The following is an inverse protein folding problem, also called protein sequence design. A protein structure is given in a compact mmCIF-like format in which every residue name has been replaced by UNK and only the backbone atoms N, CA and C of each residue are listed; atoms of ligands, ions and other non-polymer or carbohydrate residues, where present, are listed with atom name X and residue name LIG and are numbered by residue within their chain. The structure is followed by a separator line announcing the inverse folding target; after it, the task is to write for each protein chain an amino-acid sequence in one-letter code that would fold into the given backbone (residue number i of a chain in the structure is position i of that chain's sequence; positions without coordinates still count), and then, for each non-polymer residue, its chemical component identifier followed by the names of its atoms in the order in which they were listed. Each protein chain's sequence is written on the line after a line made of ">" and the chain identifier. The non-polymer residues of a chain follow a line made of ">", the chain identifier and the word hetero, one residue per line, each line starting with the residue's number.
data_IF_645292445498
#
_entry.id   IF_645292445498
#
_cell.length_a   1.000
_cell.length_b   1.000
_cell.length_c   1.000
_cell.angle_alpha   90.00
_cell.angle_beta   90.00
_cell.angle_gamma   90.00
#
_symmetry.space_group_name_H-M   'P 1'
#
loop_
_entity.id
_entity.type
_entity.pdbx_description
1 polymer ?
#
# COMPACT_ATOMS: atom_id res chain seq x y z
N UNK A 1 15.18 43.51 12.48
CA UNK A 1 15.67 42.39 12.89
C UNK A 1 14.95 41.21 13.32
N UNK A 2 14.33 41.56 14.69
CA UNK A 2 13.77 40.79 15.44
C UNK A 2 12.17 40.45 14.84
N UNK A 3 11.85 40.72 13.77
CA UNK A 3 10.35 41.04 12.66
C UNK A 3 10.73 39.56 11.87
N UNK A 4 11.78 39.70 11.21
CA UNK A 4 11.94 38.68 10.14
C UNK A 4 12.61 37.74 10.60
N UNK A 5 12.72 37.37 12.10
CA UNK A 5 13.24 35.93 12.58
C UNK A 5 12.04 35.22 13.24
N UNK A 6 11.05 36.23 13.32
CA UNK A 6 10.19 35.25 13.54
C UNK A 6 8.74 34.77 12.21
N UNK A 7 8.96 35.48 11.40
CA UNK A 7 8.48 35.13 10.05
C UNK A 7 8.99 33.94 9.63
N UNK A 8 10.35 33.98 9.69
CA UNK A 8 11.37 32.60 9.20
C UNK A 8 10.75 31.33 10.27
N UNK A 9 10.62 31.70 11.27
CA UNK A 9 10.57 30.31 12.64
C UNK A 9 8.62 29.98 12.36
N UNK A 10 7.67 31.14 11.89
CA UNK A 10 6.42 31.14 11.32
C UNK A 10 6.50 30.02 10.26
N UNK A 11 7.07 30.24 9.05
CA UNK A 11 7.11 29.22 7.79
C UNK A 11 7.75 28.04 8.21
N UNK A 12 8.88 28.04 8.99
CA UNK A 12 9.38 26.83 9.12
C UNK A 12 8.62 25.78 10.49
N UNK A 13 7.80 26.26 10.93
CA UNK A 13 6.36 25.39 11.86
C UNK A 13 5.52 25.35 11.01
N UNK A 14 4.98 26.00 9.93
CA UNK A 14 4.04 25.75 8.72
C UNK A 14 4.32 25.13 7.96
N UNK A 15 5.66 24.80 7.61
CA UNK A 15 6.15 23.90 6.48
C UNK A 15 6.24 22.58 7.39
N UNK A 16 6.51 22.22 8.42
CA UNK A 16 6.30 20.81 9.55
C UNK A 16 5.47 20.48 9.68
N UNK A 17 4.10 21.55 9.73
CA UNK A 17 2.71 21.74 10.17
C UNK A 17 2.38 20.51 8.66
N UNK A 18 2.63 21.08 8.01
CA UNK A 18 1.91 20.82 6.32
C UNK A 18 2.54 19.30 6.17
N UNK A 19 3.99 19.27 6.33
CA UNK A 19 4.52 17.70 5.94
C UNK A 19 3.87 16.50 7.07
N UNK A 20 2.59 16.75 7.96
CA UNK A 20 2.50 16.03 8.81
C UNK A 20 0.93 15.73 8.86
N UNK A 21 0.49 16.94 7.87
CA UNK A 21 -1.07 17.01 7.35
C UNK A 21 -1.73 15.74 6.66
N UNK A 22 -2.45 14.85 6.89
CA UNK A 22 -2.66 13.57 6.56
C UNK A 22 -3.03 14.07 4.69
N UNK A 23 -3.96 15.02 4.36
CA UNK A 23 -4.15 15.37 3.18
C UNK A 23 -4.08 17.22 3.31
N UNK A 24 -3.65 17.49 1.98
CA UNK A 24 -3.75 19.39 2.04
C UNK A 24 -4.96 19.75 1.32
N UNK A 25 -5.66 18.83 0.11
CA UNK A 25 -6.42 19.40 -0.37
C UNK A 25 -7.68 18.49 -0.13
N UNK A 26 -8.90 18.77 -0.32
CA UNK A 26 -10.21 17.89 -0.61
C UNK A 26 -10.67 18.44 -1.60
N UNK A 27 -11.90 17.17 -2.86
CA UNK A 27 -12.82 17.44 -3.71
C UNK A 27 -13.42 16.53 -3.95
N UNK A 28 -14.61 16.98 -4.24
CA UNK A 28 -15.73 15.89 -4.65
C UNK A 28 -15.62 15.53 -6.21
N UNK A 29 -15.80 14.08 -6.07
CA UNK A 29 -16.21 13.79 -7.31
C UNK A 29 -17.85 14.07 -8.22
N UNK A 30 -17.79 14.60 -9.26
CA UNK A 30 -18.99 15.16 -9.43
C UNK A 30 -19.68 13.97 -10.42
N UNK A 31 -21.10 13.88 -10.48
CA UNK A 31 -21.67 12.99 -11.50
C UNK A 31 -22.76 11.83 -11.09
N UNK A 32 -21.69 10.96 -10.05
CA UNK A 32 -21.99 9.41 -8.84
C UNK A 32 -21.66 10.07 -7.70
N UNK A 33 -22.58 9.20 -7.35
CA UNK A 33 -22.96 8.77 -5.02
C UNK A 33 -22.03 7.22 -5.08
N UNK A 34 -22.02 7.21 -4.30
CA UNK A 34 -21.69 5.94 -3.57
C UNK A 34 -22.83 4.86 -3.36
N UNK A 35 -22.84 3.80 -4.10
CA UNK A 35 -24.40 2.51 -4.43
C UNK A 35 -24.52 2.16 -2.71
N UNK A 36 -23.30 2.32 -1.74
CA UNK A 36 -23.58 1.48 -0.51
C UNK A 36 -24.10 2.62 0.18
N UNK A 37 -23.98 4.01 0.59
CA UNK A 37 -24.84 4.74 1.52
C UNK A 37 -25.35 6.09 0.99
N UNK A 38 -25.01 6.34 -0.74
CA UNK A 38 -25.36 7.42 -1.53
C UNK A 38 -24.86 8.95 -1.29
N UNK A 39 -23.44 8.47 -0.31
CA UNK A 39 -22.48 9.20 0.15
C UNK A 39 -21.94 10.09 -1.33
N UNK A 40 -21.07 11.06 -1.57
CA UNK A 40 -20.49 11.83 -2.59
C UNK A 40 -19.21 11.51 -2.32
N UNK A 41 -18.52 10.88 -3.28
CA UNK A 41 -17.25 10.35 -3.49
C UNK A 41 -16.27 10.95 -3.02
N UNK A 42 -15.20 11.03 -2.44
CA UNK A 42 -14.52 12.79 -1.87
C UNK A 42 -12.98 12.59 -2.13
N UNK A 43 -11.79 12.77 -3.37
CA UNK A 43 -10.61 13.01 -2.85
C UNK A 43 -10.03 13.51 -2.28
N UNK A 44 -9.26 13.01 -1.13
CA UNK A 44 -8.32 13.60 -0.75
C UNK A 44 -6.50 13.73 -1.05
N UNK A 45 -6.65 14.27 -1.49
CA UNK A 45 -5.38 14.57 -2.02
C UNK A 45 -4.22 15.52 -1.11
N UNK A 46 -2.84 14.66 -0.70
CA UNK A 46 -1.60 14.96 -0.41
C UNK A 46 -0.62 15.61 -1.48
N UNK A 47 -0.02 16.88 -1.34
CA UNK A 47 1.58 16.90 -2.23
C UNK A 47 1.97 17.44 -0.96
N UNK A 48 3.40 17.02 -1.47
CA UNK A 48 4.55 17.35 -0.46
C UNK A 48 4.97 18.63 -0.85
N UNK A 49 5.12 19.52 0.63
CA UNK A 49 5.14 20.89 1.06
C UNK A 49 6.61 21.11 -0.10
N UNK A 50 6.23 22.67 -0.59
CA UNK A 50 6.89 23.15 -1.82
C UNK A 50 7.26 22.42 -2.88
N UNK A 51 6.38 21.43 -3.29
CA UNK A 51 6.39 20.76 -4.58
C UNK A 51 6.08 21.42 -5.61
N UNK A 52 6.53 22.56 -7.04
CA UNK A 52 6.35 23.53 -7.09
C UNK A 52 5.62 22.79 -8.63
N UNK A 53 5.35 21.19 -9.16
CA UNK A 53 4.94 20.41 -9.63
C UNK A 53 4.76 19.14 -9.51
N UNK A 54 3.68 18.17 -9.70
CA UNK A 54 3.42 17.56 -9.59
C UNK A 54 4.06 16.32 -11.00
N UNK A 55 4.69 15.41 -10.83
CA UNK A 55 5.01 14.73 -11.82
C UNK A 55 4.53 13.33 -11.81
N UNK A 56 3.79 13.09 -11.23
CA UNK A 56 2.47 11.78 -11.16
C UNK A 56 1.66 11.40 -10.43
N UNK A 57 0.89 11.00 -9.95
CA UNK A 57 -0.08 10.68 -9.00
C UNK A 57 -0.84 9.56 -8.80
N UNK A 58 -0.21 8.97 -7.37
CA UNK A 58 -0.34 7.78 -6.99
C UNK A 58 -2.17 7.80 -6.41
N UNK A 59 -3.18 7.06 -6.89
CA UNK A 59 -4.48 7.34 -6.37
C UNK A 59 -4.90 5.23 -5.51
N UNK A 60 -5.41 5.65 -5.02
CA UNK A 60 -6.42 4.09 -4.73
C UNK A 60 -8.29 4.94 -3.63
N UNK A 61 -8.33 3.35 -3.67
CA UNK A 61 -9.80 3.86 -3.16
C UNK A 61 -10.28 3.41 -1.65
N UNK A 62 -11.04 3.93 -1.15
CA UNK A 62 -11.45 3.73 0.48
C UNK A 62 -11.38 1.86 0.83
N UNK A 63 -10.56 1.05 1.18
CA UNK A 63 -10.56 0.00 1.08
C UNK A 63 -9.81 -0.45 2.65
N UNK A 64 -8.63 -0.92 2.72
CA UNK A 64 -8.05 -1.42 4.39
C UNK A 64 -6.74 -0.61 4.34
N UNK A 65 -5.73 -1.25 3.70
CA UNK A 65 -4.15 -0.94 3.93
C UNK A 65 -3.99 0.41 2.74
N UNK A 66 -4.86 0.78 2.02
CA UNK A 66 -4.00 1.63 1.11
C UNK A 66 -4.16 3.36 1.64
N UNK A 67 -5.23 3.76 2.43
CA UNK A 67 -4.90 5.09 3.58
C UNK A 67 -3.65 4.99 4.59
N UNK A 68 -3.48 3.55 4.68
CA UNK A 68 -2.16 3.24 5.75
C UNK A 68 -1.04 3.38 5.15
N UNK A 69 -0.79 2.82 3.96
CA UNK A 69 0.63 3.15 2.95
C UNK A 69 0.71 4.58 2.77
N UNK A 70 -0.24 5.38 2.39
CA UNK A 70 -0.33 6.53 2.02
C UNK A 70 -0.23 7.43 3.15
N UNK A 71 -0.50 7.14 4.41
CA UNK A 71 0.12 7.89 5.81
C UNK A 71 1.51 7.86 6.23
N UNK A 72 2.01 6.75 5.80
CA UNK A 72 3.24 6.57 5.93
C UNK A 72 4.14 7.79 5.74
N UNK A 73 5.00 7.67 6.92
CA UNK A 73 5.88 9.28 6.73
C UNK A 73 7.04 8.88 5.59
N UNK A 74 7.85 7.15 5.99
CA UNK A 74 8.67 6.93 4.85
C UNK A 74 8.43 7.34 3.53
N UNK A 75 7.33 6.93 3.04
CA UNK A 75 6.81 6.55 1.98
C UNK A 75 6.83 8.05 1.41
N UNK A 76 5.89 8.46 2.16
CA UNK A 76 5.25 9.97 2.07
C UNK A 76 6.88 11.03 1.45
N UNK A 77 7.90 11.06 2.49
CA UNK A 77 8.85 11.24 1.97
C UNK A 77 9.70 10.90 0.24
N UNK A 78 9.74 9.56 0.45
CA UNK A 78 10.29 8.96 -0.99
C UNK A 78 9.05 9.64 -2.06
N UNK A 79 7.98 9.46 -1.97
CA UNK A 79 7.14 9.73 -2.63
C UNK A 79 7.33 11.06 -3.25
N UNK A 80 7.49 12.56 -2.13
CA UNK A 80 7.65 13.69 -2.19
C UNK A 80 8.68 13.66 -3.21
N UNK A 81 9.79 13.19 -2.65
CA UNK A 81 10.99 13.46 -3.33
C UNK A 81 11.06 13.38 -5.01
N UNK A 82 10.26 12.08 -5.28
CA UNK A 82 10.00 11.81 -6.76
C UNK A 82 8.72 12.57 -7.36
N UNK A 83 8.22 13.51 -6.45
CA UNK A 83 7.46 14.57 -7.21
C UNK A 83 6.32 13.73 -7.36
N UNK A 84 5.73 12.68 -6.70
CA UNK A 84 4.52 12.03 -6.76
C UNK A 84 3.71 12.24 -5.40
N UNK A 85 2.47 12.63 -6.29
CA UNK A 85 1.14 13.11 -5.23
C UNK A 85 0.20 11.87 -4.68
N UNK A 86 -0.17 11.43 -3.77
CA UNK A 86 -1.08 10.99 -3.30
C UNK A 86 -2.93 11.06 -3.62
N UNK A 87 -3.18 10.17 -3.47
CA UNK A 87 -4.80 10.65 -3.53
C UNK A 87 -5.66 9.17 -3.45
N UNK A 88 -6.36 9.50 -1.95
CA UNK A 88 -7.14 8.43 -1.59
C UNK A 88 -8.87 8.71 -1.86
N UNK A 89 -9.15 8.02 -2.07
CA UNK A 89 -10.59 8.51 -2.59
C UNK A 89 -11.77 7.44 -1.75
N UNK A 90 -12.83 8.29 -0.68
CA UNK A 90 -13.73 7.63 -0.06
C UNK A 90 -15.15 8.54 0.20
N UNK A 91 -16.13 7.49 -0.35
CA UNK A 91 -15.98 5.72 -0.80
C UNK A 91 -15.10 5.54 -1.69
N UNK A 92 -14.86 4.74 -2.11
CA UNK A 92 -14.13 4.01 -3.26
C UNK A 92 -15.19 4.14 -4.32
N UNK A 93 -14.80 4.49 -5.80
CA UNK A 93 -15.74 4.42 -6.82
C UNK A 93 -16.57 2.46 -7.05
N UNK A 94 -16.16 1.64 -6.49
CA UNK A 94 -16.20 0.61 -6.62
C UNK A 94 -15.22 -0.54 -7.08
N UNK A 95 -14.95 -1.71 -6.80
CA UNK A 95 -14.05 -2.84 -6.77
C UNK A 95 -13.09 -2.59 -8.02
N UNK A 96 -13.97 -2.50 -9.54
CA UNK A 96 -13.52 -3.25 -10.24
C UNK A 96 -13.37 -2.35 -11.28
N UNK A 97 -13.35 -0.93 -11.38
CA UNK A 97 -13.07 0.23 -12.35
C UNK A 97 -14.12 -0.04 -13.65
N UNK A 98 -15.58 0.28 -12.99
CA UNK A 98 -16.45 -0.23 -14.59
C UNK A 98 -16.59 1.24 -15.25
N UNK A 99 -16.21 1.73 -16.14
CA UNK A 99 -16.17 2.57 -17.11
C UNK A 99 -18.00 2.84 -17.39
N UNK A 100 -19.27 1.61 -17.61
CA UNK A 100 -20.26 1.80 -17.62
C UNK A 100 -20.88 2.37 -16.36
N UNK A 101 -20.18 2.66 -15.89
CA UNK A 101 -21.52 3.56 -14.05
C UNK A 101 -20.66 4.43 -14.31
N UNK A 102 -20.06 5.14 -15.25
CA UNK A 102 -19.37 6.22 -15.17
C UNK A 102 -18.29 6.68 -14.33
N UNK A 103 -17.83 5.76 -13.52
CA UNK A 103 -16.50 6.12 -13.18
C UNK A 103 -15.33 6.63 -13.66
N UNK A 104 -15.35 6.78 -14.92
CA UNK A 104 -14.13 7.29 -15.52
C UNK A 104 -14.53 9.15 -15.66
N UNK A 105 -15.55 9.35 -16.01
CA UNK A 105 -16.11 10.74 -15.80
C UNK A 105 -15.97 11.22 -14.61
N UNK A 106 -16.31 10.77 -13.42
CA UNK A 106 -16.07 11.19 -12.28
C UNK A 106 -15.02 11.59 -11.61
N UNK A 107 -13.93 10.66 -12.10
CA UNK A 107 -12.28 10.41 -12.06
C UNK A 107 -12.10 11.82 -12.63
N UNK A 108 -11.89 11.95 -14.19
CA UNK A 108 -11.87 12.90 -14.56
C UNK A 108 -12.33 14.03 -14.26
N UNK A 109 -13.65 14.27 -14.00
CA UNK A 109 -13.81 15.83 -12.67
C UNK A 109 -13.28 15.88 -11.58
N UNK A 110 -13.29 14.94 -11.02
CA UNK A 110 -12.33 14.92 -9.25
C UNK A 110 -11.34 15.63 -9.11
N UNK A 111 -10.33 15.30 -10.81
CA UNK A 111 -8.98 15.48 -10.86
C UNK A 111 -9.08 17.24 -11.33
N UNK A 112 -9.73 17.79 -11.98
CA UNK A 112 -9.88 19.09 -12.62
C UNK A 112 -10.27 19.99 -11.42
N UNK A 113 -11.19 19.47 -10.43
CA UNK A 113 -12.09 19.81 -9.15
C UNK A 113 -10.44 20.04 -7.82
N UNK A 114 -9.47 18.94 -8.14
CA UNK A 114 -8.61 18.44 -7.06
C UNK A 114 -7.27 19.73 -7.86
N UNK A 115 -7.03 20.17 -9.13
CA UNK A 115 -6.34 20.91 -10.07
C UNK A 115 -7.11 22.09 -9.37
N UNK A 116 -7.99 22.55 -9.79
CA UNK A 116 -8.74 24.01 -9.16
C UNK A 116 -8.34 24.32 -7.65
N UNK A 117 -8.49 23.03 -6.93
CA UNK A 117 -8.75 23.61 -5.13
C UNK A 117 -6.99 23.58 -4.87
N UNK A 118 -6.17 23.09 -5.85
CA UNK A 118 -4.83 22.91 -5.11
C UNK A 118 -3.50 24.10 -5.94
N UNK A 119 -4.33 24.26 -6.93
CA UNK A 119 -3.48 25.23 -7.92
C UNK A 119 -2.80 24.57 -9.11
N UNK A 120 -2.47 23.30 -8.73
CA UNK A 120 -1.40 22.25 -9.72
C UNK A 120 -2.57 21.79 -11.13
N UNK A 121 -2.73 22.21 -11.39
CA UNK A 121 -3.44 22.51 -13.20
C UNK A 121 -2.87 21.13 -13.61
N UNK A 122 -1.70 20.56 -13.96
CA UNK A 122 -1.09 19.55 -14.23
C UNK A 122 -1.93 17.77 -13.68
N UNK A 123 -2.33 17.87 -12.60
CA UNK A 123 -2.98 16.61 -12.42
C UNK A 123 -4.46 16.54 -13.25
N UNK A 124 -4.55 16.98 -14.62
CA UNK A 124 -5.71 16.49 -15.01
C UNK A 124 -4.71 15.82 -16.43
N UNK A 125 -3.24 15.65 -16.09
CA UNK A 125 -2.17 15.52 -17.35
C UNK A 125 -1.47 14.03 -17.22
N UNK A 126 -1.19 14.10 -16.20
CA UNK A 126 0.08 13.58 -15.07
C UNK A 126 -0.39 12.30 -15.07
N UNK A 127 1.00 11.35 -15.21
CA UNK A 127 1.35 9.85 -15.32
C UNK A 127 0.27 9.57 -13.71
N UNK A 128 -0.58 8.63 -14.18
CA UNK A 128 -0.99 7.99 -12.78
C UNK A 128 -0.56 6.51 -12.26
N UNK A 129 -0.92 6.28 -11.21
CA UNK A 129 -0.22 5.01 -10.55
C UNK A 129 -1.49 4.57 -9.90
N UNK A 130 -2.46 3.74 -10.26
CA UNK A 130 -3.45 3.05 -9.64
C UNK A 130 -3.06 2.29 -8.56
N UNK A 131 -3.23 2.30 -7.47
CA UNK A 131 -3.04 0.74 -6.07
C UNK A 131 -4.16 0.77 -5.38
N UNK A 132 -4.51 -0.30 -5.28
CA UNK A 132 -5.54 -1.55 -4.73
C UNK A 132 -4.83 -2.19 -4.07
N UNK A 133 -5.79 -2.67 -2.38
CA UNK A 133 -5.25 -3.65 -2.37
C UNK A 133 -6.62 -4.80 -1.40
N UNK A 134 -6.14 -5.95 -1.18
CA UNK A 134 -7.21 -7.20 -1.39
C UNK A 134 -8.54 -6.92 -2.25
N UNK A 135 -9.87 -6.45 -1.98
CA UNK A 135 -10.78 -6.40 -2.75
C UNK A 135 -10.87 -5.60 -3.93
N UNK A 136 -9.95 -4.13 -3.30
CA UNK A 136 -9.66 -3.24 -4.12
C UNK A 136 -8.28 -3.41 -5.58
N UNK A 137 -7.85 -4.78 -5.35
CA UNK A 137 -6.24 -4.70 -5.89
C UNK A 137 -6.78 -5.21 -7.50
N UNK A 138 -7.66 -5.61 -7.80
CA UNK A 138 -8.71 -5.95 -9.15
C UNK A 138 -8.23 -4.67 -9.88
N UNK A 139 -9.14 -3.27 -9.36
CA UNK A 139 -9.39 -1.66 -10.20
C UNK A 139 -7.84 -1.47 -10.75
N UNK A 140 -6.68 -1.82 -10.10
CA UNK A 140 -5.71 -0.78 -10.74
C UNK A 140 -5.53 -1.89 -12.03
N UNK A 141 -5.52 -3.32 -12.69
CA UNK A 141 -5.15 -3.75 -13.70
C UNK A 141 -6.70 -3.21 -14.77
N UNK A 142 -7.45 -3.24 -14.53
CA UNK A 142 -8.70 -2.78 -15.09
C UNK A 142 -8.33 -1.32 -15.65
N UNK A 143 -7.64 -0.49 -14.68
CA UNK A 143 -7.69 1.14 -14.49
C UNK A 143 -6.68 1.03 -16.12
N UNK A 144 -5.51 0.27 -15.93
CA UNK A 144 -4.32 0.33 -16.70
C UNK A 144 -4.83 -0.23 -18.16
N UNK A 145 -5.89 -0.92 -17.92
CA UNK A 145 -6.20 -1.91 -18.98
C UNK A 145 -7.39 0.02 -19.83
N UNK A 146 -8.10 0.69 -19.55
CA UNK A 146 -8.80 1.45 -19.89
C UNK A 146 -8.07 2.39 -20.27
N UNK A 147 -6.85 3.10 -19.69
CA UNK A 147 -6.11 4.39 -19.32
C UNK A 147 -4.70 3.75 -19.60
N UNK A 148 -4.43 3.02 -20.88
CA UNK A 148 -2.95 2.52 -20.74
C UNK A 148 -1.85 3.70 -21.37
N UNK A 149 -2.57 4.89 -21.84
CA UNK A 149 -1.26 6.14 -22.31
C UNK A 149 -1.42 7.11 -20.97
N UNK A 150 -1.61 6.98 -20.01
CA UNK A 150 -1.95 7.85 -18.78
C UNK A 150 -1.29 6.78 -17.67
N UNK A 151 -1.28 5.40 -17.64
CA UNK A 151 -0.81 4.88 -16.29
C UNK A 151 0.78 4.59 -16.34
N UNK A 152 1.67 5.00 -15.83
CA UNK A 152 2.89 5.02 -15.33
C UNK A 152 3.02 3.31 -14.94
N UNK A 153 2.75 3.06 -13.73
CA UNK A 153 2.58 1.48 -13.61
C UNK A 153 1.59 1.42 -12.94
N UNK A 154 1.38 0.19 -12.28
CA UNK A 154 -0.19 0.01 -11.30
C UNK A 154 0.72 -1.22 -10.33
N UNK A 155 -0.32 -1.11 -8.79
CA UNK A 155 0.41 -1.98 -7.73
C UNK A 155 -1.08 -2.70 -6.83
N UNK A 156 -0.97 -4.05 -7.37
CA UNK A 156 -2.27 -4.81 -6.76
C UNK A 156 -1.37 -5.58 -5.71
N UNK A 157 -1.70 -5.16 -4.34
CA UNK A 157 -1.41 -5.24 -2.86
C UNK A 157 -2.20 -6.44 -2.60
N UNK A 158 -1.61 -7.58 -2.19
CA UNK A 158 -2.41 -8.34 -1.67
C UNK A 158 -3.39 -9.10 -2.08
N UNK A 159 -3.40 -9.07 -3.66
CA UNK A 159 -5.05 -9.32 -3.91
C UNK A 159 -4.51 -9.97 -5.57
N UNK A 160 -5.54 -9.60 -7.02
CA UNK A 160 -5.47 -10.76 -7.48
C UNK A 160 -4.90 -10.06 -8.91
N UNK A 161 -4.17 -11.83 -10.08
CA UNK A 161 -3.91 -11.27 -11.32
C UNK A 161 -4.40 -10.95 -12.28
N UNK A 162 -4.38 -9.97 -13.11
CA UNK A 162 -4.76 -9.51 -14.33
C UNK A 162 -5.88 -10.23 -14.53
N UNK A 163 -7.30 -9.57 -15.15
CA UNK A 163 -8.23 -10.75 -15.19
C UNK A 163 -9.03 -11.30 -14.90
N UNK A 164 -9.04 -11.18 -13.52
CA UNK A 164 -9.13 -12.60 -12.16
C UNK A 164 -9.77 -11.17 -11.13
N UNK A 165 -10.64 -11.66 -10.69
CA UNK A 165 -11.51 -11.11 -9.65
C UNK A 165 -12.00 -12.35 -8.24
N UNK A 166 -10.70 -12.38 -7.63
CA UNK A 166 -11.14 -13.61 -6.28
C UNK A 166 -11.29 -12.57 -5.50
N UNK A 167 -10.65 -11.58 -5.27
CA UNK A 167 -10.95 -10.51 -3.93
C UNK A 167 -11.95 -9.57 -3.49
N UNK A 168 -12.60 -10.04 -4.94
CA UNK A 168 -14.16 -8.87 -5.43
C UNK A 168 -15.38 -10.17 -4.81
N UNK A 169 -14.90 -10.83 -3.60
CA UNK A 169 -15.81 -12.08 -3.33
C UNK A 169 -16.57 -13.51 -4.19
N UNK A 170 -15.78 -13.13 -5.63
CA UNK A 170 -16.33 -13.77 -5.97
C UNK A 170 -17.09 -13.57 -7.90
N UNK A 171 -17.02 -12.07 -7.63
CA UNK A 171 -17.37 -11.46 -8.61
C UNK A 171 -17.08 -11.37 -10.38
N UNK A 172 -17.88 -11.02 -11.11
CA UNK A 172 -17.19 -11.14 -12.36
C UNK A 172 -16.34 -10.48 -12.60
N UNK A 173 -15.25 -11.15 -13.49
CA UNK A 173 -13.79 -10.11 -14.04
C UNK A 173 -14.75 -9.51 -15.08
N UNK A 174 -14.12 -8.22 -14.78
CA UNK A 174 -14.22 -7.28 -15.82
C UNK A 174 -13.64 -7.22 -17.14
N UNK A 175 -14.90 -7.55 -18.51
CA UNK A 175 -13.90 -8.28 -20.10
C UNK A 175 -13.50 -6.84 -20.34
N UNK A 176 -11.87 -7.01 -20.51
CA UNK A 176 -11.18 -6.07 -21.28
C UNK A 176 -11.41 -5.70 -22.77
N UNK A 177 -12.13 -6.91 -23.59
CA UNK A 177 -12.57 -6.83 -24.57
C UNK A 177 -11.70 -7.82 -25.51
N UNK A 178 -11.12 -7.16 -27.02
CA UNK A 178 -10.07 -7.73 -27.72
C UNK A 178 -8.74 -6.49 -28.17
N UNK A 179 -9.35 -5.70 -27.57
CA UNK A 179 -7.68 -4.42 -28.35
C UNK A 179 -7.12 -3.98 -26.89
N UNK A 180 -7.57 -3.90 -25.84
CA UNK A 180 -7.26 -3.16 -24.40
C UNK A 180 -6.23 -4.54 -23.73
N UNK A 181 -4.99 -4.01 -23.43
CA UNK A 181 -4.08 -4.77 -23.23
C UNK A 181 -3.13 -4.43 -22.02
N UNK A 182 -2.37 -4.53 -21.63
CA UNK A 182 -1.30 -3.74 -20.42
C UNK A 182 0.10 -3.90 -20.86
N UNK A 183 0.60 -4.06 -22.41
CA UNK A 183 1.57 -4.70 -22.82
C UNK A 183 2.58 -3.29 -22.26
N UNK A 184 3.75 -3.74 -21.45
CA UNK A 184 5.02 -2.50 -21.54
C UNK A 184 4.24 -1.94 -20.66
N UNK A 185 3.61 -1.68 -19.77
CA UNK A 185 3.13 -1.21 -18.36
C UNK A 185 3.53 -2.11 -17.47
N UNK A 186 4.46 -1.77 -16.40
CA UNK A 186 4.66 -2.61 -15.41
C UNK A 186 3.87 -2.40 -13.84
N UNK A 187 3.71 -3.64 -13.56
CA UNK A 187 2.66 -4.13 -12.81
C UNK A 187 3.54 -4.96 -11.71
N UNK A 188 3.21 -4.50 -10.55
CA UNK A 188 3.75 -4.97 -9.54
C UNK A 188 2.13 -5.50 -8.81
N UNK A 189 2.60 -7.28 -8.22
CA UNK A 189 2.03 -7.99 -7.20
C UNK A 189 2.92 -8.01 -5.94
N UNK A 190 2.06 -7.70 -4.99
CA UNK A 190 2.68 -8.12 -3.86
C UNK A 190 1.80 -8.97 -2.90
N UNK A 191 2.20 -10.11 -2.30
CA UNK A 191 1.25 -11.13 -1.40
C UNK A 191 2.11 -11.53 -0.20
N UNK A 192 1.80 -11.74 0.76
CA UNK A 192 2.05 -11.80 2.17
C UNK A 192 2.09 -13.68 2.25
N UNK A 193 3.19 -13.85 2.98
CA UNK A 193 3.54 -15.42 3.18
C UNK A 193 2.74 -16.16 3.60
N UNK A 194 1.84 -15.30 4.95
CA UNK A 194 1.20 -15.96 5.62
C UNK A 194 -0.97 -15.71 4.99
N UNK A 195 -0.86 -15.30 4.14
CA UNK A 195 -1.88 -15.17 2.86
C UNK A 195 -2.06 -15.98 1.72
N UNK A 196 -0.94 -16.87 1.30
CA UNK A 196 -0.26 -17.44 0.39
C UNK A 196 -1.42 -18.09 -0.27
N UNK A 197 -1.78 -17.74 -1.53
CA UNK A 197 -2.66 -18.02 -1.87
C UNK A 197 -2.47 -18.66 -3.81
N UNK A 198 -2.20 -19.91 -3.99
CA UNK A 198 -1.77 -20.25 -5.72
C UNK A 198 -2.75 -19.67 -6.46
N UNK A 199 -3.95 -19.72 -5.88
CA UNK A 199 -5.16 -19.33 -7.47
C UNK A 199 -4.93 -17.88 -7.50
N UNK A 200 -4.30 -16.67 -6.63
CA UNK A 200 -3.62 -15.60 -7.39
C UNK A 200 -2.19 -15.68 -7.96
N UNK A 201 -1.64 -16.70 -7.51
CA UNK A 201 -0.52 -16.45 -8.29
C UNK A 201 -0.37 -17.33 -9.50
N UNK A 202 -0.88 -18.64 -9.81
CA UNK A 202 -0.91 -19.52 -11.26
C UNK A 202 -1.83 -18.11 -12.42
N UNK A 203 -2.84 -17.72 -12.10
CA UNK A 203 -2.80 -16.80 -13.11
C UNK A 203 -2.76 -15.48 -13.28
N UNK A 204 -1.50 -15.41 -12.82
CA UNK A 204 -0.58 -14.02 -13.28
C UNK A 204 0.74 -14.85 -13.61
N UNK A 205 1.09 -16.11 -13.66
CA UNK A 205 2.12 -16.41 -14.52
C UNK A 205 1.47 -16.69 -15.83
N UNK A 206 0.41 -17.12 -15.95
CA UNK A 206 -0.58 -17.85 -17.17
C UNK A 206 -0.61 -16.76 -17.87
N UNK A 207 -1.17 -15.36 -17.36
CA UNK A 207 -1.21 -14.18 -18.25
C UNK A 207 -0.20 -13.73 -18.46
N UNK A 208 1.20 -14.14 -17.79
CA UNK A 208 2.73 -13.91 -18.64
C UNK A 208 2.70 -14.60 -19.53
N UNK A 209 2.34 -16.00 -20.04
CA UNK A 209 2.30 -16.72 -21.05
C UNK A 209 1.21 -16.13 -22.64
N UNK A 210 0.29 -16.38 -22.18
CA UNK A 210 -0.65 -15.65 -22.71
C UNK A 210 -0.21 -13.95 -23.46
N UNK A 211 -0.32 -13.05 -22.52
CA UNK A 211 0.45 -12.02 -23.29
C UNK A 211 1.89 -11.62 -23.21
N UNK A 212 2.75 -12.26 -24.13
CA UNK A 212 3.88 -11.89 -23.67
C UNK A 212 4.65 -10.37 -23.72
N UNK A 213 4.08 -9.46 -24.45
CA UNK A 213 4.00 -8.07 -23.87
C UNK A 213 4.20 -7.40 -22.69
N UNK A 214 3.80 -8.32 -21.71
CA UNK A 214 2.98 -8.12 -20.09
C UNK A 214 4.23 -8.05 -19.23
N UNK A 215 4.37 -6.81 -18.01
CA UNK A 215 5.51 -6.30 -17.40
C UNK A 215 5.30 -6.77 -15.98
N UNK A 216 5.33 -8.01 -15.65
CA UNK A 216 4.97 -8.19 -14.13
C UNK A 216 5.81 -8.64 -13.39
N UNK A 217 5.68 -7.85 -12.25
CA UNK A 217 6.51 -8.08 -11.21
C UNK A 217 5.69 -9.15 -9.89
N UNK A 218 6.47 -9.62 -9.20
CA UNK A 218 5.69 -10.60 -7.98
C UNK A 218 7.13 -10.12 -6.98
N UNK A 219 6.37 -9.41 -5.37
CA UNK A 219 7.08 -9.65 -4.12
C UNK A 219 6.18 -10.78 -3.39
N UNK A 220 6.79 -11.56 -2.81
CA UNK A 220 6.29 -12.49 -1.80
C UNK A 220 6.51 -12.04 -0.47
N UNK A 221 6.05 -11.30 0.26
CA UNK A 221 6.66 -10.85 1.52
C UNK A 221 6.25 -11.47 2.38
N UNK A 222 7.49 -11.94 2.81
CA UNK A 222 8.07 -13.01 3.84
C UNK A 222 7.57 -12.35 5.38
N UNK A 223 6.76 -13.39 5.77
CA UNK A 223 6.33 -12.77 7.25
C UNK A 223 5.22 -12.21 7.56
N UNK A 224 4.73 -11.71 6.84
CA UNK A 224 3.37 -10.93 6.37
C UNK A 224 2.18 -11.83 6.20
N UNK A 225 1.19 -11.14 7.13
CA UNK A 225 -0.53 -11.59 6.39
C UNK A 225 -1.15 -10.37 5.61
N UNK A 226 -2.23 -11.16 5.45
CA UNK A 226 -3.12 -9.80 4.47
C UNK A 226 -3.01 -8.56 4.81
N UNK A 227 -3.18 -7.95 5.94
CA UNK A 227 -3.36 -6.74 6.34
C UNK A 227 -2.10 -6.35 6.80
N UNK A 228 -0.91 -6.65 7.03
CA UNK A 228 0.38 -6.06 6.93
C UNK A 228 1.16 -5.24 6.13
N UNK A 229 1.49 -4.08 6.93
CA UNK A 229 2.43 -3.67 5.93
C UNK A 229 3.39 -2.70 6.70
N UNK A 230 4.81 -3.22 6.10
CA UNK A 230 5.74 -3.02 6.70
C UNK A 230 6.96 -1.47 6.20
N UNK A 231 7.31 -1.30 7.11
CA UNK A 231 8.43 0.04 6.09
C UNK A 231 9.20 -0.68 4.85
N UNK A 232 9.64 -1.96 5.28
CA UNK A 232 10.77 -2.76 3.93
C UNK A 232 9.61 -3.21 2.57
N UNK A 233 8.06 -3.26 2.46
CA UNK A 233 7.09 -3.28 1.64
C UNK A 233 7.21 -2.11 1.27
N UNK A 234 6.75 -1.17 1.83
CA UNK A 234 6.20 0.45 1.77
C UNK A 234 7.88 0.65 1.01
N UNK A 235 8.89 1.03 1.30
CA UNK A 235 10.29 1.10 0.46
C UNK A 235 10.55 0.11 -0.87
N UNK A 236 9.84 -0.84 -0.79
CA UNK A 236 9.84 -1.79 -2.32
C UNK A 236 8.63 -1.16 -3.56
N UNK A 237 7.98 -0.90 -2.91
CA UNK A 237 6.85 -0.58 -3.70
C UNK A 237 7.16 1.28 -4.00
N UNK A 238 7.81 1.72 -3.07
CA UNK A 238 8.57 2.86 -3.39
C UNK A 238 9.26 3.14 -4.65
N UNK A 239 10.51 2.35 -4.46
CA UNK A 239 11.46 1.76 -5.26
C UNK A 239 10.89 1.25 -6.77
N UNK A 240 9.76 0.59 -6.94
CA UNK A 240 8.92 0.46 -7.73
C UNK A 240 8.69 1.50 -8.68
N UNK A 241 8.24 2.06 -7.78
CA UNK A 241 7.11 3.56 -8.54
C UNK A 241 8.63 4.47 -9.10
N UNK A 242 9.63 4.69 -8.48
CA UNK A 242 10.91 5.39 -9.16
C UNK A 242 11.45 4.73 -10.27
N UNK A 243 11.74 3.36 -10.05
CA UNK A 243 12.12 2.74 -11.34
C UNK A 243 11.19 2.56 -12.33
N UNK A 244 10.06 2.68 -12.63
CA UNK A 244 9.29 2.74 -13.28
C UNK A 244 8.84 4.48 -14.36
N UNK A 245 9.39 4.98 -13.37
CA UNK A 245 9.34 6.62 -13.40
C UNK A 245 10.94 6.64 -14.49
N UNK A 246 11.95 6.28 -13.91
CA UNK A 246 12.84 6.51 -14.46
C UNK A 246 12.84 5.33 -15.87
N UNK A 247 12.41 4.60 -15.79
CA UNK A 247 12.55 3.75 -17.03
C UNK A 247 11.21 3.80 -18.37
N UNK A 248 10.50 4.43 -17.65
CA UNK A 248 9.14 4.67 -18.62
C UNK A 248 8.74 6.62 -19.58
N UNK A 249 9.96 7.68 -18.42
CA UNK A 249 10.15 8.58 -18.32
C UNK A 249 8.56 9.49 -19.04
N UNK A 250 8.71 10.98 -18.97
CA UNK A 250 7.61 11.41 -19.28
C UNK A 250 6.96 10.81 -20.97
N UNK A 251 6.99 10.43 -21.51
CA UNK A 251 6.43 10.02 -22.53
C UNK A 251 5.59 8.65 -22.46
N UNK A 252 5.47 8.53 -21.14
CA UNK A 252 5.44 6.75 -20.94
C UNK A 252 5.78 6.03 -21.98
N UNK A 253 6.80 5.11 -22.10
CA UNK A 253 7.25 4.68 -23.10
C UNK A 253 6.97 2.96 -23.06
N UNK A 254 6.39 2.55 -23.85
CA UNK A 254 6.43 0.97 -23.65
C UNK A 254 7.21 0.00 -23.58
N UNK A 255 7.53 -0.72 -22.38
CA UNK A 255 8.55 -1.33 -21.89
C UNK A 255 8.47 -2.75 -23.08
N UNK A 256 9.45 -3.19 -23.17
CA UNK A 256 9.64 -4.26 -23.76
C UNK A 256 10.48 -5.19 -22.77
N UNK A 257 9.50 -6.12 -22.37
CA UNK A 257 9.81 -7.68 -21.19
C UNK A 257 11.55 -8.15 -21.57
N UNK A 258 11.73 -8.50 -22.92
CA UNK A 258 13.16 -8.67 -23.03
C UNK A 258 14.12 -7.93 -22.54
N UNK A 259 13.79 -6.06 -22.36
CA UNK A 259 15.32 -5.97 -22.33
C UNK A 259 15.28 -5.98 -20.06
N UNK A 260 14.39 -6.65 -19.70
CA UNK A 260 14.35 -6.61 -18.54
C UNK A 260 14.84 -7.97 -17.75
N UNK A 261 14.67 -8.05 -15.96
CA UNK A 261 14.99 -9.50 -15.35
C UNK A 261 13.86 -10.13 -15.54
N UNK A 262 14.31 -11.46 -15.36
CA UNK A 262 13.44 -12.63 -14.71
C UNK A 262 14.29 -13.09 -13.18
N UNK A 263 13.02 -13.50 -12.78
CA UNK A 263 13.33 -14.19 -11.40
C UNK A 263 12.18 -15.42 -10.99
N UNK A 264 12.85 -16.26 -10.70
CA UNK A 264 11.68 -17.75 -10.26
C UNK A 264 10.92 -17.09 -9.01
N UNK A 265 9.71 -17.66 -9.32
CA UNK A 265 8.63 -17.23 -8.48
C UNK A 265 9.10 -18.19 -6.95
N UNK A 266 8.99 -17.62 -6.03
CA UNK A 266 8.60 -17.94 -4.90
C UNK A 266 7.22 -18.90 -4.52
N UNK A 267 7.36 -19.78 -3.58
CA UNK A 267 6.52 -20.47 -2.94
C UNK A 267 6.34 -20.81 -1.40
N UNK A 268 6.16 -20.80 -0.21
CA UNK A 268 5.99 -20.91 1.05
C UNK A 268 6.55 -22.97 1.05
N UNK A 269 6.11 -23.59 0.12
CA UNK A 269 6.17 -24.86 0.07
C UNK A 269 7.42 -25.18 -0.90
N UNK A 270 8.49 -24.65 -1.51
CA UNK A 270 9.24 -24.38 -2.20
C UNK A 270 10.72 -24.12 -1.69
N UNK A 271 11.68 -25.28 -1.21
CA UNK A 271 13.22 -24.53 -0.60
C UNK A 271 13.45 -23.93 -1.76
N UNK A 272 14.61 -23.49 -1.18
CA UNK A 272 15.33 -22.43 -1.79
C UNK A 272 16.91 -22.91 -2.45
N UNK A 273 16.94 -24.43 -2.24
CA UNK A 273 18.42 -24.95 -2.36
C UNK A 273 18.31 -25.05 -4.19
N UNK A 274 17.49 -25.14 -4.79
CA UNK A 274 17.47 -25.63 -6.26
C UNK A 274 16.97 -24.65 -6.91
N UNK A 275 16.73 -22.85 -6.50
CA UNK A 275 16.41 -22.41 -7.27
C UNK A 275 17.35 -21.22 -8.37
N UNK A 276 16.66 -20.99 -9.82
CA UNK A 276 17.14 -20.11 -10.67
C UNK A 276 17.60 -18.82 -10.06
N UNK A 277 18.60 -18.48 -9.94
CA UNK A 277 19.09 -16.92 -9.96
C UNK A 277 18.70 -15.98 -10.58
N UNK A 278 17.89 -14.56 -10.37
CA UNK A 278 17.90 -13.73 -11.31
C UNK A 278 18.80 -13.44 -12.18
N UNK A 279 18.51 -13.05 -13.26
CA UNK A 279 19.20 -12.86 -14.47
C UNK A 279 18.46 -11.83 -15.73
N UNK A 280 19.09 -11.12 -16.64
CA UNK A 280 18.67 -10.80 -17.46
C UNK A 280 17.98 -11.71 -18.30
N UNK A 281 16.59 -11.22 -18.80
CA UNK A 281 15.39 -11.66 -19.76
C UNK A 281 15.76 -12.88 -20.81
N UNK A 282 17.23 -12.37 -21.38
CA UNK A 282 17.70 -13.07 -22.47
C UNK A 282 18.62 -13.92 -21.80
N UNK A 283 19.36 -14.09 -20.81
CA UNK A 283 20.85 -14.84 -19.86
C UNK A 283 19.77 -15.87 -18.96
N UNK A 284 18.58 -15.47 -18.31
CA UNK A 284 17.70 -16.42 -17.64
C UNK A 284 17.64 -18.02 -18.11
N UNK A 285 18.41 -18.62 -16.94
CA UNK A 285 18.61 -20.69 -17.11
C UNK A 285 17.51 -20.69 -16.61
N UNK A 286 16.52 -20.20 -16.19
CA UNK A 286 15.35 -20.59 -15.45
C UNK A 286 13.76 -21.41 -16.19
N UNK A 287 12.76 -21.36 -15.88
CA UNK A 287 11.41 -21.98 -16.57
C UNK A 287 10.96 -20.39 -16.17
N UNK A 288 11.06 -19.80 -17.58
CA UNK A 288 10.56 -18.59 -18.11
C UNK A 288 9.01 -18.70 -17.57
N UNK A 289 7.97 -19.62 -17.67
CA UNK A 289 6.85 -19.73 -17.00
C UNK A 289 6.61 -19.88 -16.17
N UNK A 290 8.11 -19.91 -15.14
CA UNK A 290 7.39 -20.01 -13.57
C UNK A 290 8.84 -19.07 -12.89
N UNK A 291 8.76 -17.85 -13.67
CA UNK A 291 9.43 -16.53 -13.25
C UNK A 291 8.50 -15.37 -13.60
N UNK A 292 8.42 -14.49 -12.12
CA UNK A 292 8.21 -13.14 -13.07
C UNK A 292 8.93 -12.11 -13.87
N UNK A 293 8.78 -10.92 -14.17
CA UNK A 293 9.93 -10.03 -14.47
C UNK A 293 9.65 -8.98 -13.94
N UNK A 294 10.79 -8.24 -13.84
CA UNK A 294 11.11 -7.27 -13.23
C UNK A 294 12.05 -5.57 -14.16
N UNK A 295 11.56 -4.40 -13.71
CA UNK A 295 12.27 -3.47 -14.81
C UNK A 295 14.03 -3.83 -14.91
N UNK A 296 14.61 -3.96 -13.54
CA UNK A 296 16.25 -4.34 -13.30
C UNK A 296 16.36 -5.25 -12.40
N UNK A 297 17.76 -5.58 -12.26
CA UNK A 297 18.24 -6.55 -11.29
C UNK A 297 18.22 -6.34 -10.14
N UNK A 298 18.14 -4.71 -9.69
CA UNK A 298 17.90 -4.66 -8.39
C UNK A 298 16.58 -5.06 -7.88
N UNK A 299 15.30 -4.57 -8.44
CA UNK A 299 14.48 -4.96 -8.05
C UNK A 299 14.11 -6.38 -8.09
N UNK A 300 14.62 -7.48 -9.01
CA UNK A 300 14.92 -8.68 -8.83
C UNK A 300 15.19 -8.99 -8.24
N UNK A 301 16.91 -8.94 -7.56
CA UNK A 301 17.41 -9.56 -6.57
C UNK A 301 17.05 -9.26 -5.22
N UNK A 302 16.47 -7.77 -5.00
CA UNK A 302 15.80 -7.30 -3.22
C UNK A 302 14.39 -8.59 -3.38
N UNK A 303 13.98 -8.72 -4.26
CA UNK A 303 12.70 -9.83 -4.77
C UNK A 303 13.38 -11.47 -3.59
N UNK A 304 14.14 -11.60 -4.88
CA UNK A 304 14.83 -13.07 -4.26
C UNK A 304 15.47 -13.07 -2.84
N UNK A 305 16.28 -11.98 -1.97
CA UNK A 305 16.62 -11.80 -1.16
C UNK A 305 15.50 -11.78 0.33
N UNK A 306 14.19 -11.06 -0.23
CA UNK A 306 13.35 -10.87 0.85
C UNK A 306 12.83 -12.99 1.08
N UNK A 307 13.19 -13.80 -0.07
CA UNK A 307 12.91 -14.70 0.52
C UNK A 307 13.83 -15.19 1.25
N UNK A 308 14.96 -15.62 0.82
CA UNK A 308 16.33 -16.52 0.84
C UNK A 308 16.42 -15.71 2.93
N UNK A 309 16.41 -14.86 2.82
CA UNK A 309 16.62 -14.44 4.41
C UNK A 309 15.19 -14.99 5.66
N UNK A 310 14.23 -16.16 4.35
CA UNK A 310 13.19 -16.66 5.77
C UNK A 310 13.53 -18.78 5.36
N UNK A 311 14.95 -18.53 4.00
CA UNK A 311 14.60 -20.08 4.31
C UNK A 311 15.79 -20.46 5.36
N UNK A 312 14.54 -21.86 5.77
CA UNK A 312 14.92 -22.65 6.93
C UNK A 312 14.63 -22.28 8.01
N UNK A 313 13.60 -21.04 8.01
CA UNK A 313 13.16 -20.14 9.55
C UNK A 313 11.88 -20.49 9.66
N UNK A 314 11.28 -21.28 11.01
CA UNK A 314 9.85 -21.18 11.20
C UNK A 314 9.34 -19.42 11.53
N UNK A 315 7.91 -19.40 11.28
CA UNK A 315 7.16 -18.54 11.54
C UNK A 315 6.70 -18.76 12.94
N UNK A 316 6.94 -16.72 13.43
CA UNK A 316 6.37 -16.68 14.77
C UNK A 316 5.17 -16.19 14.75
N UNK A 317 4.41 -15.84 15.30
CA UNK A 317 3.14 -15.36 15.23
C UNK A 317 3.11 -14.13 16.24
N UNK A 318 2.49 -12.77 16.84
CA UNK A 318 2.12 -11.88 17.32
C UNK A 318 0.93 -11.65 17.92
N UNK A 319 0.36 -11.15 18.65
CA UNK A 319 -0.73 -10.72 19.54
C UNK A 319 -0.80 -10.02 20.26
N UNK A 320 -1.43 -8.80 20.26
CA UNK A 320 -1.28 -7.19 21.20
C UNK A 320 -2.55 -7.92 22.58
N UNK A 321 -2.19 -6.74 23.25
CA UNK A 321 -2.85 -7.14 24.41
C UNK A 321 -2.95 -5.22 25.20
N UNK A 322 -4.05 -5.26 25.34
CA UNK A 322 -4.92 -4.18 26.29
C UNK A 322 -5.48 -3.97 27.44
N UNK A 323 -4.75 -3.44 28.59
CA UNK A 323 -5.23 -3.74 29.91
C UNK A 323 -5.43 -4.71 30.45
N UNK A 324 -4.78 -5.65 30.31
CA UNK A 324 -4.37 -7.02 30.04
C UNK A 324 -5.75 -8.10 29.72
N UNK A 325 -6.12 -7.49 28.46
CA UNK A 325 -7.01 -8.48 28.01
C UNK A 325 -6.54 -8.19 26.71
N UNK A 326 -6.34 -9.59 26.20
CA UNK A 326 -5.53 -9.88 24.88
C UNK A 326 -7.21 -9.25 23.53
N UNK A 327 -6.48 -8.46 22.85
CA UNK A 327 -6.98 -8.01 21.49
C UNK A 327 -7.68 -9.51 20.37
N UNK A 328 -8.56 -9.42 20.49
CA UNK A 328 -8.73 -10.55 19.70
C UNK A 328 -8.55 -10.40 18.44
N UNK A 329 -7.80 -11.41 17.42
CA UNK A 329 -7.59 -11.06 16.25
C UNK A 329 -9.14 -11.18 14.99
N UNK A 330 -8.88 -10.23 14.32
CA UNK A 330 -10.40 -10.47 13.68
C UNK A 330 -11.68 -10.94 14.89
N UNK A 331 -11.38 -9.75 16.09
CA UNK A 331 -12.72 -9.73 16.35
C UNK A 331 -14.42 -9.17 15.66
N UNK A 332 -15.15 -9.55 15.35
CA UNK A 332 -16.92 -8.70 15.04
C UNK A 332 -16.74 -8.85 13.87
N UNK A 333 -15.75 -9.48 12.89
CA UNK A 333 -15.72 -9.79 11.80
C UNK A 333 -15.19 -8.62 11.12
N UNK A 334 -13.78 -7.89 11.50
CA UNK A 334 -13.19 -6.95 10.94
C UNK A 334 -11.95 -7.44 10.19
N UNK A 335 -11.59 -7.52 9.51
CA UNK A 335 -10.24 -8.33 8.84
C UNK A 335 -9.05 -7.55 9.55
N UNK A 336 -9.12 -6.58 10.20
CA UNK A 336 -7.64 -6.16 10.72
C UNK A 336 -7.84 -6.28 12.73
N UNK A 337 -6.97 -6.61 13.29
CA UNK A 337 -6.89 -6.17 14.59
C UNK A 337 -7.58 -4.82 14.96
N UNK A 338 -8.38 -4.42 15.61
CA UNK A 338 -8.95 -3.40 15.89
C UNK A 338 -9.24 -3.27 17.71
N UNK A 339 -8.54 -2.38 18.12
CA UNK A 339 -8.44 -2.03 19.73
C UNK A 339 -9.56 -0.82 19.91
N UNK A 340 -10.51 -1.07 20.72
CA UNK A 340 -11.28 0.73 21.40
C UNK A 340 -10.11 0.99 22.28
N UNK A 341 -9.87 2.46 22.72
CA UNK A 341 -8.73 2.95 23.43
C UNK A 341 -9.62 4.34 24.37
N UNK A 342 -9.65 3.86 25.41
CA UNK A 342 -9.42 5.32 26.36
C UNK A 342 -8.67 5.93 26.80
N UNK A 343 -7.77 6.69 26.56
CA UNK A 343 -6.49 7.29 27.16
C UNK A 343 -6.93 8.21 28.40
N UNK A 344 -5.96 7.78 29.15
CA UNK A 344 -5.77 8.18 30.69
C UNK A 344 -6.01 9.92 30.69
N UNK A 345 -5.67 10.58 31.70
CA UNK A 345 -5.50 11.90 32.37
C UNK A 345 -4.59 12.73 31.74
N UNK A 346 -3.91 11.69 30.96
CA UNK A 346 -2.55 12.43 30.49
C UNK A 346 -2.39 12.00 28.88
N UNK A 347 -3.80 11.82 28.52
CA UNK A 347 -4.12 11.64 26.80
C UNK A 347 -2.94 10.21 26.66
N UNK A 348 -2.28 9.51 27.07
CA UNK A 348 -1.55 8.20 26.94
C UNK A 348 -2.44 7.02 27.31
N UNK A 349 -1.92 6.46 26.39
CA UNK A 349 -1.81 4.53 26.45
C UNK A 349 -0.83 3.66 26.09
N UNK A 350 -1.19 2.14 26.52
CA UNK A 350 -0.23 1.34 26.59
C UNK A 350 -0.63 0.24 26.03
N UNK A 351 -0.24 -0.56 24.78
CA UNK A 351 0.00 -1.88 24.48
C UNK A 351 0.72 -2.59 24.78
N UNK A 352 0.75 -4.04 25.03
CA UNK A 352 1.72 -4.93 24.92
C UNK A 352 1.68 -6.25 24.07
N UNK A 353 3.18 -6.61 23.68
CA UNK A 353 2.85 -7.87 22.34
C UNK A 353 3.49 -8.83 23.42
N UNK A 354 2.53 -9.97 23.19
CA UNK A 354 2.82 -11.64 22.99
C UNK A 354 2.96 -12.23 21.77
N UNK A 355 3.26 -13.36 22.17
CA UNK A 355 3.67 -14.49 20.98
C UNK A 355 2.33 -15.31 21.47
N UNK A 356 1.81 -15.67 20.13
CA UNK A 356 0.89 -16.56 20.22
C UNK A 356 1.12 -17.50 19.21
N UNK A 357 -0.38 -18.66 19.49
CA UNK A 357 0.05 -19.77 18.26
C UNK A 357 -0.55 -19.46 16.63
N UNK A 358 -0.57 -20.22 15.78
CA UNK A 358 -0.87 -20.03 14.40
C UNK A 358 -1.99 -19.32 14.15
N UNK A 359 -3.24 -19.95 15.10
CA UNK A 359 -4.17 -19.24 14.96
C UNK A 359 -4.86 -17.99 15.43
N UNK A 360 -3.78 -17.46 16.53
CA UNK A 360 -3.36 -15.99 17.19
C UNK A 360 -5.21 -16.21 17.79
N UNK A 361 -5.33 -17.41 18.67
CA UNK A 361 -6.07 -17.74 19.53
C UNK A 361 -5.39 -18.21 20.70
N UNK A 362 -4.45 -18.36 21.45
CA UNK A 362 -3.87 -18.81 22.58
C UNK A 362 -1.87 -18.13 22.59
N UNK A 363 -2.66 -17.14 23.50
CA UNK A 363 -1.32 -16.41 24.06
C UNK A 363 -0.42 -17.50 24.48
N UNK A 364 1.16 -17.44 23.96
CA UNK A 364 1.97 -18.69 24.75
C UNK A 364 2.58 -17.66 25.66
N UNK A 365 2.94 -16.42 25.72
CA UNK A 365 3.90 -15.46 26.71
C UNK A 365 4.40 -14.24 25.90
N UNK A 366 5.09 -13.31 27.15
CA UNK A 366 5.47 -12.28 26.43
C UNK A 366 6.58 -12.37 25.32
N UNK A 367 5.80 -11.45 24.18
CA UNK A 367 6.87 -11.71 23.01
C UNK A 367 8.09 -10.84 23.23
N UNK A 368 9.33 -11.63 23.72
CA UNK A 368 10.82 -10.86 24.01
C UNK A 368 11.41 -10.73 22.80
N UNK A 369 11.82 -9.28 23.12
CA UNK A 369 12.16 -8.40 21.90
C UNK A 369 11.43 -8.16 20.78
N UNK A 370 10.09 -7.93 20.80
CA UNK A 370 9.19 -7.78 19.87
C UNK A 370 9.01 -5.96 20.21
N UNK A 371 8.60 -5.32 19.76
CA UNK A 371 8.68 -3.56 20.21
C UNK A 371 7.49 -3.26 19.49
N UNK A 372 6.42 -2.38 19.75
CA UNK A 372 5.64 -1.84 19.07
C UNK A 372 5.70 0.03 18.68
N UNK A 373 6.21 -0.05 17.58
CA UNK A 373 6.15 0.96 16.20
C UNK A 373 4.76 1.62 15.90
N UNK A 374 5.15 2.90 15.71
CA UNK A 374 3.94 4.04 15.37
C UNK A 374 4.51 3.91 13.86
N UNK A 375 3.05 3.63 13.21
CA UNK A 375 2.88 3.79 11.77
C UNK A 375 2.46 5.03 11.64
N UNK A 376 1.15 5.37 11.93
CA UNK A 376 0.69 6.39 11.37
C UNK A 376 -0.54 6.79 12.24
N UNK A 377 -1.34 8.17 12.17
CA UNK A 377 -2.04 8.51 13.12
C UNK A 377 -1.56 9.77 14.26
N UNK A 378 -3.04 9.89 14.58
CA UNK A 378 -2.91 11.10 16.08
C UNK A 378 -2.27 10.46 16.97
N UNK A 379 -0.87 10.04 16.82
CA UNK A 379 -0.30 10.23 18.12
C UNK A 379 0.92 9.99 18.14
N UNK A 380 2.01 10.06 19.18
CA UNK A 380 3.58 10.18 19.55
C UNK A 380 3.98 8.55 20.55
N UNK A 381 4.99 7.87 19.98
CA UNK A 381 5.15 6.90 20.77
C UNK A 381 6.42 7.51 21.59
N UNK A 382 6.00 7.31 23.27
CA UNK A 382 7.24 7.47 24.41
C UNK A 382 8.06 6.07 24.51
N UNK A 383 7.96 5.02 23.67
CA UNK A 383 9.07 4.09 24.03
C UNK A 383 7.65 2.83 24.83
N UNK A 384 8.50 1.46 24.84
CA UNK A 384 7.91 0.43 25.15
C UNK A 384 6.51 0.22 25.48
N UNK A 385 5.85 0.97 24.17
CA UNK A 385 4.42 0.47 23.80
C UNK A 385 3.37 1.51 24.33
N UNK A 386 3.86 2.41 24.80
CA UNK A 386 3.25 3.44 25.78
C UNK A 386 3.00 4.64 24.28
N UNK A 387 2.21 5.29 24.10
CA UNK A 387 1.77 6.12 23.00
C UNK A 387 1.01 7.25 23.69
N UNK A 388 0.96 8.50 22.98
CA UNK A 388 0.16 10.02 24.23
C UNK A 388 -0.56 10.21 22.46
N UNK A 389 -2.10 10.66 22.87
CA UNK A 389 -2.64 11.11 21.38
C UNK A 389 -1.93 12.50 21.10
N UNK A 390 -1.69 12.73 19.90
CA UNK A 390 -1.38 14.44 19.34
C UNK A 390 -2.77 15.21 19.20
N UNK A 391 -3.12 16.13 19.91
CA UNK A 391 -4.13 16.77 20.38
C UNK A 391 -4.08 18.07 19.23
N UNK A 392 -2.75 18.01 18.42
CA UNK A 392 -2.60 19.10 17.22
C UNK A 392 -2.69 18.43 16.09
N UNK A 393 -2.55 16.86 16.06
CA UNK A 393 -2.83 16.66 14.64
C UNK A 393 -3.64 17.15 13.69
N UNK A 394 -2.92 17.16 12.51
CA UNK A 394 -4.58 17.50 11.75
C UNK A 394 -5.67 17.06 11.28
N UNK A 395 -5.81 15.11 11.78
CA UNK A 395 -6.93 14.66 11.36
C UNK A 395 -7.64 14.72 11.86
N UNK A 396 -7.46 15.82 13.23
CA UNK A 396 -9.25 16.46 14.49
C UNK A 396 -9.70 17.25 13.79
N UNK A 397 -9.13 18.09 12.28
CA UNK A 397 -10.14 19.22 11.66
C UNK A 397 -10.94 18.47 10.75
N UNK A 398 -10.65 17.25 10.60
CA UNK A 398 -11.87 16.50 9.50
C UNK A 398 -12.87 16.01 10.26
N UNK A 399 -14.18 16.73 10.46
CA UNK A 399 -15.01 15.81 11.27
C UNK A 399 -15.71 14.59 10.71
N UNK A 400 -15.25 14.29 9.53
CA UNK A 400 -15.20 12.52 8.46
C UNK A 400 -14.21 11.48 8.94
N UNK A 401 -13.81 11.67 9.70
CA UNK A 401 -12.14 11.12 10.07
C UNK A 401 -11.81 11.47 11.59
N UNK A 402 -12.44 10.67 12.51
CA UNK A 402 -11.71 10.09 13.69
C UNK A 402 -10.97 9.75 13.46
N UNK A 403 -9.74 9.94 13.99
CA UNK A 403 -8.23 9.62 13.84
C UNK A 403 -8.32 8.32 14.37
N UNK A 404 -8.13 7.15 13.64
CA UNK A 404 -7.48 5.79 14.03
C UNK A 404 -6.39 5.92 13.89
N UNK A 405 -5.55 5.77 14.86
CA UNK A 405 -4.14 5.18 14.57
C UNK A 405 -3.84 3.58 14.92
N UNK A 406 -2.66 3.49 13.66
CA UNK A 406 -2.42 2.35 13.25
C UNK A 406 -0.26 2.14 13.86
N UNK A 407 -0.37 1.04 14.50
CA UNK A 407 0.75 0.86 15.47
C UNK A 407 1.06 -0.68 14.82
N UNK A 408 2.29 -1.17 14.97
CA UNK A 408 2.56 -2.21 14.56
C UNK A 408 3.48 -3.16 15.78
N UNK A 409 3.31 -4.48 15.87
CA UNK A 409 4.03 -5.12 16.34
C UNK A 409 5.44 -5.79 15.29
N UNK A 410 6.86 -5.57 16.06
CA UNK A 410 7.71 -5.77 15.44
C UNK A 410 8.65 -6.77 15.93
N UNK A 411 8.88 -7.91 15.51
CA UNK A 411 10.20 -8.72 15.90
C UNK A 411 11.15 -9.16 14.36
N UNK A 412 12.30 -8.68 14.60
CA UNK A 412 12.91 -8.53 13.70
C UNK A 412 13.70 -10.11 12.78
N UNK A 413 13.18 -11.09 14.04
CA UNK A 413 13.84 -12.37 13.29
C UNK A 413 14.99 -12.32 14.30
N UNK A 414 15.43 -14.16 14.23
CA UNK A 414 16.67 -14.38 14.20
C UNK A 414 17.90 -15.49 13.08
N UNK A 415 18.35 -16.34 13.71
CA UNK A 415 18.69 -17.18 12.89
C UNK A 415 17.90 -18.32 12.76
N UNK A 416 16.54 -18.65 13.55
CA UNK A 416 15.95 -19.81 13.57
C UNK A 416 14.52 -19.19 13.09
N UNK A 417 13.97 -18.05 13.24
CA UNK A 417 12.78 -17.75 13.09
C UNK A 417 12.81 -16.33 12.44
N UNK A 418 11.78 -16.64 11.51
CA UNK A 418 11.18 -14.88 10.40
C UNK A 418 10.98 -13.70 11.52
N UNK A 419 11.57 -12.93 10.76
CA UNK A 419 10.88 -11.78 10.95
C UNK A 419 9.50 -11.50 10.94
N UNK A 420 8.34 -11.01 11.78
CA UNK A 420 7.23 -10.72 11.84
C UNK A 420 7.13 -9.55 11.91
N UNK A 421 6.32 -8.65 11.69
CA UNK A 421 4.97 -7.67 11.55
C UNK A 421 4.04 -7.71 11.52
N UNK A 422 3.04 -7.55 12.67
CA UNK A 422 1.43 -7.62 12.99
C UNK A 422 1.25 -6.07 13.43
N UNK A 423 0.46 -5.32 12.38
CA UNK A 423 -0.66 -4.17 12.97
C UNK A 423 -1.63 -4.66 13.81
N UNK A 424 -2.28 -2.99 13.92
CA UNK A 424 -3.40 -3.04 15.00
C UNK A 424 -4.01 -1.55 14.38
N UNK A 425 -5.33 -1.47 14.19
CA UNK A 425 -5.81 -0.04 14.64
C UNK A 425 -6.36 0.48 15.87
N UNK A 426 -5.87 1.37 16.60
CA UNK A 426 -6.79 1.98 17.55
C UNK A 426 -7.40 3.09 17.26
N UNK A 427 -8.34 2.11 17.83
CA UNK A 427 -9.43 4.05 17.58
C UNK A 427 -9.99 4.38 19.38
N UNK A 428 -9.99 5.37 19.06
CA UNK A 428 -9.94 6.67 20.60
C UNK A 428 -11.38 6.48 20.79
N UNK A 429 -11.65 6.22 22.36
CA UNK A 429 -13.24 6.58 22.73
C UNK A 429 -12.57 7.31 24.02
N UNK A 430 -13.18 8.59 23.65
CA UNK A 430 -12.81 9.79 24.53
C UNK A 430 -14.52 9.57 25.86
N UNK A 431 -13.83 9.37 26.98
CA UNK A 431 -15.66 9.26 27.72
C UNK A 431 -16.53 10.56 27.80
N UNK A 432 -17.42 10.02 27.21
CA UNK A 432 -18.37 11.59 27.54
C UNK A 432 -18.38 11.72 28.98
#
# INVERSE_FOLDING_TARGET
>A
MRTLLLSLFAWLALAGAAQHAPYNYVAEAPGIVSMENGQPHEGFLWIAPGTERVEALMFAFQNMNEETLFLMPAFRERMGAAGVALLWIAPGFGQEWDVNQGVQDAFDGLLRNLAETSGHAELTEVPLIPFGHSAQATMPWNFAAWNPSRTLCLISYHGDAPRTNLCGYGRSNVEWGRTRNIDGIPGLMVMGEYEWWEARLRPALAFRMMYPGSCISFLGDAGRGHFDVSDRTADYIALFVEKAMAARGKELLRLDPADGWLAQTWSPEQRYSSRCKPAPAAEYAGCRHEAFWYIDGEMARMAEDRYAETDGKSPRYLAFEYNGTPVAFNAKGHCKNVVEVTPDADDCFALGVFECDSTRSILLGQAKGAEIRYVCGPAVALGNGVFRVDRSHPTWRNPRRLGSITLAAEWPGDDTHKETVQEIEVRLSFGM
#
